data_IF_148179367556
#
_entry.id   IF_148179367556
#
_cell.length_a   1.000
_cell.length_b   1.000
_cell.length_c   1.000
_cell.angle_alpha   90.00
_cell.angle_beta   90.00
_cell.angle_gamma   90.00
#
_symmetry.space_group_name_H-M   'P 1'
#
loop_
_entity.id
_entity.type
_entity.pdbx_description
1 polymer ?
#
# COMPACT_ATOMS: atom_id res chain seq x y z
N UNK A 1 -12.59 62.50 -17.23
CA UNK A 1 -12.26 62.78 -15.71
C UNK A 1 -12.27 60.70 -15.36
N UNK A 2 -10.81 60.58 -14.82
CA UNK A 2 -11.09 59.35 -14.39
C UNK A 2 -10.99 58.72 -13.12
N UNK A 3 -11.39 57.36 -12.60
CA UNK A 3 -12.36 56.82 -11.27
C UNK A 3 -10.60 56.27 -10.95
N UNK A 4 -9.94 56.74 -10.06
CA UNK A 4 -8.60 55.95 -9.97
C UNK A 4 -9.15 54.63 -8.63
N UNK A 5 -9.18 53.53 -9.03
CA UNK A 5 -9.44 52.62 -8.06
C UNK A 5 -7.99 52.32 -7.39
N UNK A 6 -7.93 52.42 -6.03
CA UNK A 6 -7.11 52.30 -4.90
C UNK A 6 -7.01 50.36 -4.79
N UNK A 7 -6.01 49.55 -5.23
CA UNK A 7 -5.67 48.68 -4.60
C UNK A 7 -4.69 48.69 -3.87
N UNK A 8 -5.64 48.52 -2.39
CA UNK A 8 -4.82 48.23 -1.21
C UNK A 8 -4.01 46.92 -1.19
N UNK A 9 -2.92 46.57 -1.35
CA UNK A 9 -1.67 45.58 -0.86
C UNK A 9 -1.75 45.60 0.32
N UNK A 10 -2.46 44.26 1.08
CA UNK A 10 -1.81 44.05 2.16
C UNK A 10 -0.46 43.68 2.53
N UNK A 11 0.39 43.46 3.06
CA UNK A 11 1.96 43.04 3.13
C UNK A 11 1.76 41.43 3.68
N UNK A 12 2.38 40.85 2.47
CA UNK A 12 2.60 39.54 3.04
C UNK A 12 3.33 39.24 4.93
N UNK A 13 2.75 38.62 5.73
CA UNK A 13 2.68 38.33 6.68
C UNK A 13 4.00 36.84 6.53
N UNK A 14 5.54 37.28 6.64
CA UNK A 14 5.96 35.95 7.15
C UNK A 14 6.01 35.25 8.14
N UNK A 15 5.55 33.94 7.70
CA UNK A 15 5.59 33.16 8.56
C UNK A 15 6.49 32.76 9.30
N UNK A 16 6.59 33.14 10.58
CA UNK A 16 7.55 32.84 11.68
C UNK A 16 8.03 31.04 11.39
N UNK A 17 8.74 30.93 11.26
CA UNK A 17 9.68 29.46 11.25
C UNK A 17 9.60 28.78 12.75
N UNK A 18 8.60 27.98 12.86
CA UNK A 18 8.52 27.09 14.17
C UNK A 18 10.26 26.47 14.54
N UNK A 19 10.20 26.70 15.97
CA UNK A 19 11.20 26.62 16.84
C UNK A 19 11.37 24.91 16.61
N UNK A 20 13.06 24.61 15.89
CA UNK A 20 13.60 23.22 15.83
C UNK A 20 12.83 22.69 17.28
N UNK A 21 12.25 21.54 16.99
CA UNK A 21 12.49 20.74 18.28
C UNK A 21 14.10 20.16 18.65
N UNK A 22 15.03 20.67 19.43
CA UNK A 22 15.70 19.83 19.56
C UNK A 22 15.64 18.31 19.74
N UNK A 23 16.19 17.36 18.65
CA UNK A 23 16.11 16.32 18.76
C UNK A 23 16.97 15.38 20.25
N UNK A 24 16.52 14.92 20.91
CA UNK A 24 17.11 14.04 22.12
C UNK A 24 18.78 13.50 21.68
N UNK A 25 19.55 13.72 22.51
CA UNK A 25 21.21 13.73 22.34
C UNK A 25 21.25 11.97 22.10
N UNK A 26 22.48 11.66 21.12
CA UNK A 26 22.79 10.35 20.92
C UNK A 26 22.73 9.39 22.00
N UNK A 27 22.77 9.95 23.35
CA UNK A 27 22.79 9.21 24.65
C UNK A 27 21.40 8.94 25.33
N UNK A 28 20.97 9.69 24.80
CA UNK A 28 19.15 9.52 25.51
C UNK A 28 18.61 8.47 24.20
N UNK A 29 18.96 8.49 22.96
CA UNK A 29 18.98 7.26 22.27
C UNK A 29 19.68 6.09 22.92
N UNK A 30 20.55 5.85 23.12
CA UNK A 30 21.19 4.40 23.19
C UNK A 30 20.81 4.21 24.82
N UNK A 31 20.27 5.25 25.89
CA UNK A 31 19.75 4.71 26.81
C UNK A 31 18.29 4.00 26.58
N UNK A 32 17.46 5.06 25.99
CA UNK A 32 16.12 3.89 25.45
C UNK A 32 16.21 2.84 24.75
N UNK A 33 17.45 2.46 24.13
CA UNK A 33 17.86 1.27 23.36
C UNK A 33 18.40 0.19 24.32
N UNK A 34 18.59 0.56 25.56
CA UNK A 34 18.67 -0.20 26.42
C UNK A 34 17.79 -0.67 27.43
N UNK A 35 16.77 0.28 27.74
CA UNK A 35 15.34 -0.08 27.93
C UNK A 35 14.54 -1.29 27.46
N UNK A 36 14.88 -0.60 26.17
CA UNK A 36 14.82 -1.75 25.08
C UNK A 36 14.84 -3.03 24.80
N UNK A 37 15.42 -3.71 25.50
CA UNK A 37 15.55 -5.13 26.33
C UNK A 37 14.57 -5.94 26.69
N UNK A 38 14.00 -6.63 25.89
CA UNK A 38 13.57 -7.90 25.66
C UNK A 38 12.08 -7.82 26.77
N UNK A 39 10.59 -6.40 26.24
CA UNK A 39 10.03 -7.13 25.83
C UNK A 39 9.02 -8.43 25.40
N UNK A 40 9.43 -9.79 26.48
CA UNK A 40 8.47 -10.67 26.04
C UNK A 40 7.13 -10.91 26.25
N UNK A 41 6.30 -11.39 24.75
CA UNK A 41 5.42 -11.89 24.73
C UNK A 41 4.47 -12.39 25.98
N UNK A 42 3.60 -12.10 25.89
CA UNK A 42 2.70 -12.74 27.54
C UNK A 42 2.82 -13.88 27.18
N UNK A 43 2.26 -15.12 27.90
CA UNK A 43 2.35 -16.03 27.57
C UNK A 43 0.65 -16.58 27.00
N UNK A 44 0.17 -15.42 27.61
CA UNK A 44 -1.24 -15.35 27.03
C UNK A 44 -1.88 -14.75 25.68
N UNK A 45 -1.18 -13.98 25.05
CA UNK A 45 -0.84 -13.12 23.80
C UNK A 45 -0.12 -14.66 22.80
N UNK A 46 0.39 -14.92 22.92
CA UNK A 46 1.42 -16.46 22.79
C UNK A 46 0.25 -17.24 22.19
N UNK A 47 -0.53 -18.16 23.45
CA UNK A 47 -1.88 -19.10 23.03
C UNK A 47 -2.50 -18.14 22.23
N UNK A 48 -3.27 -17.18 22.53
CA UNK A 48 -4.37 -16.45 21.69
C UNK A 48 -3.95 -16.54 20.43
N UNK A 49 -2.66 -16.24 20.02
CA UNK A 49 -2.05 -16.74 18.85
C UNK A 49 -2.32 -18.23 17.87
N UNK A 50 -2.19 -18.56 18.64
CA UNK A 50 -2.05 -20.29 18.23
C UNK A 50 -3.71 -20.52 17.85
N UNK A 51 -4.45 -20.06 18.76
CA UNK A 51 -6.02 -20.50 18.54
C UNK A 51 -6.67 -19.78 17.84
N UNK A 52 -6.54 -18.53 17.29
CA UNK A 52 -6.61 -17.63 16.71
C UNK A 52 -6.58 -17.31 15.09
N UNK A 53 -5.21 -18.24 15.13
CA UNK A 53 -4.63 -18.46 13.46
C UNK A 53 -5.66 -19.28 12.44
N UNK A 54 -6.30 -19.88 12.75
CA UNK A 54 -7.28 -20.62 11.63
C UNK A 54 -8.53 -20.17 11.29
N UNK A 55 -8.69 -19.19 12.50
CA UNK A 55 -10.25 -18.58 12.38
C UNK A 55 -9.80 -17.18 11.63
N UNK A 56 -8.51 -16.76 11.90
CA UNK A 56 -8.18 -15.54 10.98
C UNK A 56 -7.91 -15.52 9.50
N UNK A 57 -7.52 -17.27 9.21
CA UNK A 57 -7.50 -17.43 7.92
C UNK A 57 -8.56 -17.95 6.99
N UNK A 58 -9.41 -18.63 7.89
CA UNK A 58 -10.57 -18.96 7.28
C UNK A 58 -11.44 -16.83 6.98
N UNK A 59 -11.11 -15.98 7.98
CA UNK A 59 -11.76 -14.68 8.02
C UNK A 59 -11.00 -14.11 6.76
N UNK A 60 -9.83 -14.01 6.54
CA UNK A 60 -8.88 -13.55 5.28
C UNK A 60 -9.64 -14.26 3.95
N UNK A 61 -9.84 -15.80 3.60
CA UNK A 61 -10.44 -16.14 2.99
C UNK A 61 -11.84 -15.76 2.65
N UNK A 62 -12.61 -15.46 3.39
CA UNK A 62 -14.14 -15.10 3.12
C UNK A 62 -13.98 -13.67 2.52
N UNK A 63 -13.01 -13.33 3.24
CA UNK A 63 -12.95 -11.34 2.71
C UNK A 63 -12.30 -11.67 1.45
N UNK A 64 -11.03 -12.21 0.69
CA UNK A 64 -10.37 -12.59 -0.28
C UNK A 64 -11.35 -12.72 -1.67
N UNK A 65 -12.26 -13.58 -0.89
CA UNK A 65 -13.40 -14.40 -2.28
C UNK A 65 -14.41 -13.56 -2.08
N UNK A 66 -15.03 -12.38 -1.37
CA UNK A 66 -15.97 -11.36 -1.96
C UNK A 66 -15.07 -10.34 -2.43
N UNK A 67 -14.24 -10.05 -2.15
CA UNK A 67 -13.16 -8.69 -2.98
C UNK A 67 -12.81 -9.56 -4.73
N UNK A 68 -12.84 -10.60 -4.55
CA UNK A 68 -12.46 -11.04 -5.74
C UNK A 68 -13.53 -11.14 -6.94
N UNK A 69 -14.97 -12.12 -5.97
CA UNK A 69 -16.08 -11.88 -6.91
C UNK A 69 -16.49 -10.11 -6.84
N UNK A 70 -16.42 -9.59 -6.52
CA UNK A 70 -16.81 -7.60 -6.87
C UNK A 70 -15.69 -7.50 -8.11
N UNK A 71 -14.24 -7.73 -7.98
CA UNK A 71 -13.64 -7.55 -8.98
C UNK A 71 -13.98 -8.34 -10.25
N UNK A 72 -14.29 -9.62 -10.13
CA UNK A 72 -15.13 -10.22 -11.16
C UNK A 72 -16.15 -9.35 -11.95
N UNK A 73 -16.88 -9.40 -11.15
CA UNK A 73 -18.53 -8.35 -11.21
C UNK A 73 -18.31 -7.09 -12.14
N UNK A 74 -17.52 -6.35 -11.53
CA UNK A 74 -17.32 -4.81 -12.25
C UNK A 74 -16.37 -5.18 -13.66
N UNK A 75 -16.23 -6.32 -14.05
CA UNK A 75 -14.99 -6.83 -15.76
C UNK A 75 -16.19 -7.54 -15.62
N UNK A 76 -16.82 -8.51 -15.76
CA UNK A 76 -18.00 -9.23 -16.43
C UNK A 76 -19.13 -8.92 -16.36
N UNK A 77 -19.88 -8.80 -15.57
CA UNK A 77 -21.20 -8.61 -15.44
C UNK A 77 -21.75 -7.40 -15.37
N UNK A 78 -21.01 -6.27 -14.52
CA UNK A 78 -21.65 -5.07 -15.07
C UNK A 78 -20.29 -4.45 -14.95
N UNK A 79 -19.86 -4.02 -16.07
CA UNK A 79 -18.49 -3.66 -16.62
C UNK A 79 -18.71 -2.16 -15.46
N UNK A 80 -17.42 -1.99 -15.61
CA UNK A 80 -17.04 -0.05 -15.75
C UNK A 80 -16.36 0.15 -17.13
N UNK A 81 -17.54 1.41 -17.63
CA UNK A 81 -16.94 1.63 -18.75
C UNK A 81 -15.85 2.61 -18.69
N UNK A 82 -15.13 2.80 -19.81
CA UNK A 82 -14.29 4.42 -19.88
C UNK A 82 -15.05 5.30 -19.79
N UNK A 83 -14.08 6.63 -19.12
CA UNK A 83 -15.08 7.73 -19.40
C UNK A 83 -15.59 7.75 -18.32
N UNK A 84 -15.86 7.45 -17.02
CA UNK A 84 -16.71 7.53 -15.66
C UNK A 84 -16.09 8.75 -15.32
N UNK A 85 -14.53 9.32 -15.46
CA UNK A 85 -14.37 10.60 -14.87
C UNK A 85 -13.01 11.03 -16.19
N UNK A 86 -13.19 12.61 -16.10
CA UNK A 86 -12.15 13.15 -16.95
C UNK A 86 -11.14 13.31 -16.33
N UNK A 87 -9.87 13.90 -17.46
CA UNK A 87 -8.57 14.10 -17.13
C UNK A 87 -8.06 15.01 -15.52
N UNK A 88 -9.23 15.99 -15.30
CA UNK A 88 -9.15 16.71 -14.61
C UNK A 88 -9.66 16.47 -12.94
N UNK A 89 -10.10 14.97 -13.31
CA UNK A 89 -10.73 14.87 -11.99
C UNK A 89 -9.84 14.32 -10.74
N UNK A 90 -10.09 14.54 -9.62
CA UNK A 90 -8.72 14.40 -8.28
C UNK A 90 -8.42 12.85 -8.28
N UNK A 91 -8.42 12.00 -8.78
CA UNK A 91 -8.44 10.42 -8.78
C UNK A 91 -7.48 10.45 -10.01
N UNK A 92 -7.50 11.21 -10.79
CA UNK A 92 -6.60 11.13 -12.13
C UNK A 92 -5.55 12.23 -12.02
N UNK A 93 -5.28 13.61 -11.24
CA UNK A 93 -4.38 14.62 -11.01
C UNK A 93 -4.07 14.32 -9.55
N UNK A 94 -4.58 13.91 -8.32
CA UNK A 94 -4.16 13.14 -7.50
C UNK A 94 -3.95 14.57 -6.41
N UNK A 95 -4.71 16.06 -7.12
CA UNK A 95 -4.67 17.18 -6.57
C UNK A 95 -6.24 17.62 -5.88
N UNK A 96 -5.85 18.35 -4.41
CA UNK A 96 -6.87 18.39 -4.11
C UNK A 96 -7.34 19.77 -4.45
N UNK A 97 -9.15 19.66 -4.25
CA UNK A 97 -9.80 20.45 -5.62
C UNK A 97 -9.89 21.62 -5.22
N UNK A 98 -9.62 22.20 -3.69
CA UNK A 98 -9.84 23.70 -3.04
C UNK A 98 -8.25 24.36 -3.27
N UNK A 99 -7.39 23.26 -3.35
CA UNK A 99 -6.11 24.04 -3.35
C UNK A 99 -5.07 24.07 -4.54
N UNK A 100 -5.18 22.76 -5.26
CA UNK A 100 -4.53 22.73 -6.26
C UNK A 100 -3.00 21.70 -5.94
N UNK A 101 -3.19 21.31 -4.70
CA UNK A 101 -1.79 20.66 -3.66
C UNK A 101 -2.27 19.28 -4.01
N UNK A 102 -1.10 18.33 -4.21
CA UNK A 102 -1.35 16.92 -4.29
C UNK A 102 -1.66 16.95 -2.20
N UNK A 103 -2.70 15.61 -2.78
CA UNK A 103 -3.42 14.81 -1.61
C UNK A 103 -2.49 13.79 -0.80
N UNK A 104 -1.83 13.04 -1.67
CA UNK A 104 -0.55 12.05 -0.66
C UNK A 104 0.10 12.59 0.79
N UNK A 105 0.61 13.53 0.67
CA UNK A 105 1.22 14.08 1.79
C UNK A 105 0.45 14.42 2.99
N UNK A 106 -0.45 14.89 2.51
CA UNK A 106 -1.87 15.71 3.53
C UNK A 106 -2.28 14.00 4.24
N UNK A 107 -2.57 12.97 3.61
CA UNK A 107 -3.23 11.23 3.86
C UNK A 107 -1.77 10.56 4.60
N UNK A 108 -1.06 11.10 5.18
CA UNK A 108 0.13 10.29 5.78
C UNK A 108 -0.27 10.55 7.58
N UNK A 109 -0.91 9.35 7.48
CA UNK A 109 -1.13 9.17 8.99
C UNK A 109 -0.69 8.08 10.16
N UNK A 110 1.09 8.20 9.77
CA UNK A 110 1.96 7.51 10.62
C UNK A 110 3.10 7.56 9.97
N UNK A 111 4.22 8.22 10.70
CA UNK A 111 5.69 7.99 10.17
C UNK A 111 6.51 7.19 11.13
N UNK A 112 7.06 5.95 11.13
CA UNK A 112 7.69 5.39 12.06
C UNK A 112 9.06 6.40 12.03
N UNK A 113 10.05 6.66 13.44
CA UNK A 113 11.22 7.02 13.71
C UNK A 113 12.27 6.60 12.63
N UNK A 114 12.39 7.31 11.77
CA UNK A 114 13.67 6.85 10.70
C UNK A 114 15.30 6.55 11.48
N UNK A 115 15.35 5.65 11.09
CA UNK A 115 16.89 4.93 11.11
C UNK A 115 17.67 4.86 10.59
N UNK A 116 17.66 5.23 9.12
CA UNK A 116 18.64 5.56 8.20
C UNK A 116 18.65 6.73 7.97
N UNK A 117 20.98 6.54 7.57
CA UNK A 117 21.06 7.84 7.54
C UNK A 117 20.87 8.90 7.05
N UNK A 118 20.76 10.06 7.53
CA UNK A 118 19.72 11.37 7.45
C UNK A 118 20.30 11.72 5.82
N UNK A 119 21.15 11.70 4.90
CA UNK A 119 21.86 11.39 3.73
C UNK A 119 21.13 10.47 2.99
N UNK A 120 20.94 9.52 3.33
CA UNK A 120 20.27 8.03 2.53
C UNK A 120 18.95 7.96 1.68
N UNK A 121 18.11 9.04 1.60
CA UNK A 121 16.87 8.72 1.44
C UNK A 121 16.29 10.57 0.79
N UNK A 122 15.17 9.94 -0.08
CA UNK A 122 14.14 11.17 -0.02
C UNK A 122 13.15 11.14 1.12
N UNK A 123 12.42 12.80 1.09
CA UNK A 123 12.05 12.87 1.85
C UNK A 123 10.87 12.06 1.84
N UNK A 124 10.02 11.81 2.90
CA UNK A 124 8.54 10.79 2.86
C UNK A 124 7.23 11.43 2.56
N UNK A 125 7.05 12.69 2.08
CA UNK A 125 6.54 13.32 1.43
C UNK A 125 6.84 13.30 -0.42
N UNK A 126 8.11 13.24 -0.66
CA UNK A 126 8.45 12.78 -2.01
C UNK A 126 8.23 11.40 -2.36
N UNK A 127 8.92 10.67 -1.58
CA UNK A 127 8.38 9.02 -1.55
C UNK A 127 6.73 8.82 -1.77
N UNK A 128 5.92 9.48 -0.80
CA UNK A 128 4.53 9.38 -0.91
C UNK A 128 3.97 9.73 -2.20
N UNK A 129 4.81 11.37 -2.35
CA UNK A 129 3.96 11.70 -4.00
C UNK A 129 4.00 10.93 -5.00
N UNK A 130 4.97 10.04 -4.99
CA UNK A 130 6.27 9.65 -6.03
C UNK A 130 5.38 8.04 -6.80
N UNK A 131 4.63 7.50 -5.23
CA UNK A 131 3.41 6.41 -5.27
C UNK A 131 2.53 6.93 -5.74
N UNK A 132 1.77 8.02 -4.84
CA UNK A 132 0.86 8.45 -5.35
C UNK A 132 0.68 8.82 -7.18
N UNK A 133 1.39 9.45 -7.55
CA UNK A 133 1.78 9.76 -9.33
C UNK A 133 1.71 8.62 -9.94
N UNK A 134 2.22 7.66 -9.68
CA UNK A 134 2.33 6.94 -10.37
C UNK A 134 1.04 5.48 -10.46
N UNK A 135 0.53 5.99 -9.26
CA UNK A 135 -0.74 5.09 -9.42
C UNK A 135 -1.85 6.48 -10.15
N UNK A 136 -1.93 7.34 -9.71
CA UNK A 136 -3.06 8.54 -10.50
C UNK A 136 -2.61 8.41 -12.08
N UNK A 137 -1.65 7.84 -12.53
CA UNK A 137 -1.21 7.48 -13.97
C UNK A 137 -1.95 6.36 -14.43
N UNK A 138 -2.06 5.57 -13.33
CA UNK A 138 -3.07 4.17 -13.28
C UNK A 138 -4.56 4.36 -14.07
N UNK A 139 -4.52 5.20 -13.06
CA UNK A 139 -6.35 5.57 -13.11
C UNK A 139 -6.61 6.63 -14.16
N UNK A 140 -5.36 7.46 -14.59
CA UNK A 140 -6.18 8.02 -16.14
C UNK A 140 -5.92 7.83 -17.27
N UNK A 141 -5.15 6.06 -17.51
CA UNK A 141 -5.49 5.18 -18.60
C UNK A 141 -6.79 5.20 -18.67
N UNK A 142 -7.99 5.16 -17.91
CA UNK A 142 -9.51 5.13 -18.19
C UNK A 142 -9.92 6.62 -18.00
N UNK A 143 -9.21 7.54 -17.51
CA UNK A 143 -9.72 8.80 -18.28
C UNK A 143 -10.53 9.14 -19.97
N UNK A 144 -11.33 9.84 -20.43
CA UNK A 144 -11.45 10.13 -22.25
C UNK A 144 -11.10 11.20 -22.09
N UNK A 145 -10.08 11.13 -22.97
CA UNK A 145 -9.27 11.97 -23.87
C UNK A 145 -10.29 11.90 -25.06
N UNK A 146 -10.72 13.51 -25.68
CA UNK A 146 -11.55 13.41 -27.39
C UNK A 146 -11.03 13.20 -28.32
N UNK A 147 -9.58 12.18 -28.29
CA UNK A 147 -9.19 11.54 -29.19
C UNK A 147 -9.38 9.85 -29.19
N UNK A 148 -9.45 9.75 -27.95
CA UNK A 148 -9.68 7.86 -28.33
C UNK A 148 -10.95 8.19 -27.40
N UNK A 149 -12.34 8.17 -27.82
CA UNK A 149 -13.53 7.51 -26.70
C UNK A 149 -13.40 6.14 -25.98
N UNK A 150 -12.29 5.29 -26.24
CA UNK A 150 -12.86 3.90 -25.53
C UNK A 150 -11.50 4.20 -24.59
N UNK A 151 -10.77 5.39 -24.31
CA UNK A 151 -9.09 5.64 -23.40
C UNK A 151 -7.73 4.82 -24.54
N UNK A 152 -6.68 5.50 -23.64
CA UNK A 152 -5.62 4.50 -24.29
C UNK A 152 -5.36 3.15 -24.17
N UNK A 153 -4.62 2.69 -24.97
CA UNK A 153 -3.79 1.51 -25.01
C UNK A 153 -3.73 0.97 -23.27
N UNK A 154 -4.02 -0.45 -23.17
CA UNK A 154 -4.19 -0.02 -21.92
C UNK A 154 -4.05 -1.85 -21.80
N UNK A 155 -3.35 -2.13 -20.22
CA UNK A 155 -2.99 -3.58 -20.06
C UNK A 155 -3.94 -4.29 -18.85
N UNK A 156 -4.86 -3.22 -18.33
CA UNK A 156 -5.48 -3.44 -17.62
C UNK A 156 -7.20 -3.20 -17.52
N UNK A 157 -8.29 -3.75 -17.46
CA UNK A 157 -9.63 -3.53 -17.76
C UNK A 157 -10.06 -2.01 -16.70
N UNK A 158 -10.60 -0.91 -17.45
CA UNK A 158 -11.30 -0.23 -16.59
C UNK A 158 -11.81 -0.19 -15.55
N UNK A 159 -12.36 -1.25 -14.47
CA UNK A 159 -12.86 -1.52 -13.68
C UNK A 159 -11.49 -1.94 -12.60
N UNK A 160 -10.42 -2.02 -12.62
CA UNK A 160 -8.98 -2.24 -12.31
C UNK A 160 -8.73 -0.69 -11.94
N UNK A 161 -8.50 -0.32 -13.40
CA UNK A 161 -8.29 1.65 -12.78
C UNK A 161 -8.84 2.09 -12.09
N UNK A 162 -9.94 1.81 -12.22
CA UNK A 162 -10.65 2.83 -10.96
C UNK A 162 -10.24 2.47 -9.77
N UNK A 163 -10.05 1.15 -9.48
CA UNK A 163 -10.03 0.57 -8.08
C UNK A 163 -8.85 1.40 -7.38
N UNK A 164 -7.89 1.70 -8.09
CA UNK A 164 -6.59 2.70 -7.63
C UNK A 164 -6.97 3.93 -7.11
N UNK A 165 -8.21 4.56 -8.08
CA UNK A 165 -8.66 5.88 -7.12
C UNK A 165 -9.43 5.61 -5.89
N UNK A 166 -9.88 5.00 -5.64
CA UNK A 166 -10.52 4.23 -4.12
C UNK A 166 -9.48 3.72 -3.38
N UNK A 167 -8.67 3.29 -3.78
CA UNK A 167 -7.61 2.88 -2.61
C UNK A 167 -7.05 3.62 -2.73
N UNK A 168 -5.77 4.46 -3.71
CA UNK A 168 -4.92 5.25 -3.39
C UNK A 168 -5.22 6.81 -3.34
N UNK A 169 -5.99 8.10 -3.57
CA UNK A 169 -6.56 8.59 -3.68
C UNK A 169 -6.80 8.84 -2.05
N UNK A 170 -7.64 8.08 -1.72
CA UNK A 170 -8.58 8.11 -0.56
C UNK A 170 -7.87 7.93 0.43
N UNK A 171 -6.26 6.81 0.42
CA UNK A 171 -6.05 6.42 1.19
C UNK A 171 -5.39 7.01 2.61
N UNK A 172 -5.33 6.24 3.98
CA UNK A 172 -3.92 6.94 4.63
C UNK A 172 -3.13 5.99 4.27
N UNK A 173 -1.69 6.81 4.40
CA UNK A 173 -0.39 6.43 4.15
C UNK A 173 0.37 6.16 5.69
N UNK A 174 0.72 5.10 6.05
CA UNK A 174 2.15 4.63 7.15
C UNK A 174 3.51 4.51 5.82
N UNK A 175 4.30 4.77 6.99
CA UNK A 175 5.90 5.50 6.30
C UNK A 175 6.40 4.48 7.36
N UNK A 176 7.05 3.06 7.01
CA UNK A 176 8.13 2.67 7.95
C UNK A 176 9.59 2.56 7.10
N UNK A 177 10.74 1.98 7.64
CA UNK A 177 11.78 2.27 7.18
C UNK A 177 12.34 0.64 6.03
N UNK A 178 11.80 -0.48 6.85
CA UNK A 178 11.82 -1.82 6.41
C UNK A 178 10.43 -2.74 7.26
N UNK A 179 11.10 -4.17 6.21
CA UNK A 179 9.86 -4.91 6.88
C UNK A 179 10.25 -5.31 8.55
N UNK A 180 11.13 -5.39 9.12
CA UNK A 180 11.64 -5.48 10.68
C UNK A 180 11.32 -4.43 11.26
N UNK A 181 11.09 -3.32 10.77
CA UNK A 181 10.47 -1.87 11.22
C UNK A 181 8.55 -2.26 11.42
N UNK A 182 7.86 -2.81 10.17
CA UNK A 182 6.99 -3.12 9.78
C UNK A 182 6.51 -4.60 10.76
N UNK A 183 7.37 -5.39 11.30
CA UNK A 183 7.20 -6.50 12.00
C UNK A 183 6.92 -6.17 13.66
N UNK A 184 7.79 -5.03 13.99
CA UNK A 184 7.28 -3.97 15.35
C UNK A 184 6.43 -3.48 15.18
N UNK A 185 6.26 -2.94 14.01
CA UNK A 185 4.73 -2.05 14.29
C UNK A 185 3.63 -2.90 14.63
N UNK A 186 3.55 -3.48 13.34
CA UNK A 186 2.13 -4.44 12.87
C UNK A 186 2.41 -5.46 14.28
N UNK A 187 2.99 -5.70 15.03
CA UNK A 187 2.58 -6.85 16.98
C UNK A 187 2.63 -6.37 17.51
N UNK A 188 2.59 -5.03 17.37
CA UNK A 188 1.78 -3.87 18.76
C UNK A 188 0.38 -3.88 18.59
N UNK A 189 -0.35 -4.38 19.62
CA UNK A 189 -1.89 -4.51 19.53
C UNK A 189 -2.46 -3.03 19.69
N UNK A 190 -1.42 -2.30 19.86
CA UNK A 190 -1.97 -0.49 19.92
C UNK A 190 -2.23 -0.23 18.49
N UNK A 191 -1.13 -0.61 18.11
CA UNK A 191 -1.17 -0.23 16.24
C UNK A 191 -2.21 -0.58 15.17
N UNK A 192 -2.23 -2.06 15.71
CA UNK A 192 -3.15 -2.72 14.90
C UNK A 192 -4.65 -2.60 15.30
N UNK A 193 -4.62 -1.79 16.48
CA UNK A 193 -6.18 -1.67 16.88
C UNK A 193 -6.49 -0.14 16.80
N UNK A 194 -5.41 1.22 16.35
CA UNK A 194 -5.71 1.92 15.41
C UNK A 194 -5.54 1.41 13.98
N UNK A 195 -4.97 0.83 13.56
CA UNK A 195 -4.90 0.48 11.75
C UNK A 195 -6.78 0.02 11.32
N UNK A 196 -7.45 -0.50 12.63
CA UNK A 196 -8.62 -1.34 12.17
C UNK A 196 -9.31 0.18 12.89
N UNK A 197 -9.16 1.01 13.93
CA UNK A 197 -10.35 2.04 14.17
C UNK A 197 -9.98 3.37 13.16
N UNK A 198 -8.70 3.48 12.33
CA UNK A 198 -9.42 4.12 11.35
C UNK A 198 -9.97 3.33 9.98
N UNK A 199 -9.83 2.36 9.13
CA UNK A 199 -10.33 1.28 8.84
C UNK A 199 -12.35 1.89 8.94
N UNK A 200 -12.40 1.21 10.16
CA UNK A 200 -13.64 1.45 10.72
C UNK A 200 -14.61 2.76 10.46
N UNK A 201 -13.69 4.15 10.95
CA UNK A 201 -14.56 5.46 10.80
C UNK A 201 -14.17 5.98 9.70
N UNK A 202 -12.80 5.72 9.03
CA UNK A 202 -12.92 7.05 8.26
C UNK A 202 -13.33 6.24 6.73
N UNK A 203 -13.72 4.63 6.87
CA UNK A 203 -13.98 3.90 5.46
C UNK A 203 -13.03 4.11 4.48
N UNK A 204 -11.88 4.43 4.99
CA UNK A 204 -10.45 4.50 3.58
C UNK A 204 -9.53 3.01 3.59
N UNK A 205 -8.90 3.10 2.90
CA UNK A 205 -7.98 2.02 2.63
C UNK A 205 -6.63 2.29 3.51
N UNK A 206 -5.46 1.39 3.85
CA UNK A 206 -4.51 2.14 4.09
C UNK A 206 -3.29 1.25 3.30
N UNK A 207 -2.47 2.33 2.93
CA UNK A 207 -1.11 1.92 2.33
C UNK A 207 -0.22 2.05 3.08
N UNK A 208 0.75 1.10 3.26
CA UNK A 208 2.14 0.82 3.69
C UNK A 208 3.19 0.87 2.85
N UNK A 209 4.34 1.92 3.27
CA UNK A 209 5.18 2.52 1.90
C UNK A 209 6.38 2.29 3.31
N UNK A 210 7.58 1.55 2.51
CA UNK A 210 8.73 0.69 3.07
C UNK A 210 9.62 2.07 2.32
N UNK A 211 10.82 3.13 3.13
CA UNK A 211 11.92 3.64 2.67
C UNK A 211 12.86 3.39 2.40
N UNK A 212 13.09 1.90 2.42
CA UNK A 212 14.28 1.33 1.97
C UNK A 212 13.59 0.31 0.42
N UNK A 213 14.28 0.89 -0.70
CA UNK A 213 14.41 0.95 -1.85
C UNK A 213 14.26 -0.65 -2.37
N UNK A 214 15.38 -1.10 -1.91
CA UNK A 214 15.74 -2.39 -1.45
C UNK A 214 15.56 -3.45 -0.58
N UNK A 215 15.04 -4.24 -0.87
CA UNK A 215 14.27 -5.67 -0.45
C UNK A 215 14.47 -7.32 -0.56
N UNK A 216 14.65 -7.96 0.03
CA UNK A 216 14.48 -9.27 0.02
C UNK A 216 13.17 -9.40 -0.31
N UNK A 217 12.45 -10.41 -1.52
CA UNK A 217 11.46 -10.61 -2.19
C UNK A 217 10.82 -11.89 -1.10
N UNK A 218 11.56 -12.90 -0.60
CA UNK A 218 11.22 -13.74 0.73
C UNK A 218 10.61 -12.80 1.62
N UNK A 219 10.98 -11.95 2.60
CA UNK A 219 11.39 -11.62 3.75
C UNK A 219 9.68 -10.36 3.49
N UNK A 220 9.88 -9.97 1.64
CA UNK A 220 8.62 -9.38 1.52
C UNK A 220 7.39 -10.19 1.66
N UNK A 221 6.55 -11.49 0.73
CA UNK A 221 6.22 -12.47 0.93
C UNK A 221 5.91 -12.72 2.09
N UNK A 222 6.92 -12.95 2.89
CA UNK A 222 6.76 -13.58 4.35
C UNK A 222 5.66 -12.09 5.12
N UNK A 223 6.65 -11.25 4.94
CA UNK A 223 5.68 -9.87 5.79
C UNK A 223 4.45 -9.95 5.86
N UNK A 224 4.13 -10.02 4.07
CA UNK A 224 2.27 -9.89 3.55
C UNK A 224 1.66 -11.08 4.14
N UNK A 225 2.20 -12.16 4.78
CA UNK A 225 1.76 -12.80 5.29
C UNK A 225 1.52 -13.16 6.64
N UNK A 226 1.76 -12.10 7.44
CA UNK A 226 2.31 -11.41 8.71
C UNK A 226 1.17 -10.77 8.72
N UNK A 227 1.16 -9.82 8.24
CA UNK A 227 0.23 -8.32 8.42
C UNK A 227 -0.98 -9.16 7.91
N UNK A 228 -1.57 -10.27 6.89
CA UNK A 228 -2.38 -10.74 6.34
C UNK A 228 -2.77 -11.31 7.90
N UNK A 229 -2.29 -11.93 8.98
CA UNK A 229 -2.46 -12.74 10.05
C UNK A 229 -2.80 -11.79 11.45
N UNK A 230 -2.43 -10.04 11.29
CA UNK A 230 -2.57 -9.02 12.06
C UNK A 230 -4.01 -8.66 11.66
N UNK A 231 -3.88 -8.19 10.30
CA UNK A 231 -4.76 -7.75 9.92
C UNK A 231 -5.80 -8.41 8.94
N UNK A 232 -6.45 -9.36 9.09
CA UNK A 232 -7.26 -10.52 8.13
C UNK A 232 -8.16 -10.00 7.18
N UNK A 233 -7.19 -8.80 6.26
CA UNK A 233 -7.74 -7.79 5.17
C UNK A 233 -6.66 -8.76 4.04
N UNK A 234 -7.43 -8.15 2.72
CA UNK A 234 -6.21 -8.55 1.76
C UNK A 234 -5.08 -7.96 1.52
N UNK A 235 -4.11 -8.18 1.10
CA UNK A 235 -2.31 -7.04 1.09
C UNK A 235 -1.98 -7.46 0.53
N UNK A 236 -2.09 -6.16 -0.85
CA UNK A 236 -1.58 -6.39 -1.89
C UNK A 236 0.02 -5.44 -1.80
N UNK A 237 0.94 -6.56 -2.29
CA UNK A 237 2.44 -5.96 -2.21
C UNK A 237 2.68 -5.68 -3.90
N UNK A 238 3.38 -4.43 -3.58
CA UNK A 238 3.94 -3.97 -4.90
C UNK A 238 5.33 -3.21 -5.29
N UNK A 239 6.21 -3.14 -5.44
CA UNK A 239 7.78 -2.98 -5.29
C UNK A 239 8.26 -2.63 -6.49
N UNK A 240 9.63 -1.79 -6.62
CA UNK A 240 10.40 -1.61 -7.44
C UNK A 240 11.38 -2.76 -8.27
N UNK A 241 11.50 -3.99 -7.39
CA UNK A 241 11.75 -5.09 -7.97
C UNK A 241 10.96 -6.12 -8.75
N UNK A 242 11.32 -7.19 -8.99
CA UNK A 242 10.27 -8.68 -9.62
C UNK A 242 9.19 -8.20 -8.56
N UNK A 243 7.87 -9.05 -9.06
CA UNK A 243 6.67 -9.06 -8.45
C UNK A 243 7.08 -10.19 -7.26
N UNK A 244 6.13 -9.69 -6.19
CA UNK A 244 6.31 -10.42 -4.68
C UNK A 244 4.49 -10.70 -4.95
N UNK A 245 4.45 -12.31 -4.77
CA UNK A 245 3.09 -12.29 -4.87
C UNK A 245 2.31 -12.18 -6.21
N UNK A 246 1.06 -11.34 -5.73
CA UNK A 246 0.00 -10.69 -6.61
C UNK A 246 0.35 -9.40 -7.08
N UNK A 247 1.35 -8.83 -6.83
CA UNK A 247 2.73 -7.00 -6.93
C UNK A 247 2.63 -7.04 -8.11
N UNK A 248 2.36 -5.68 -8.25
CA UNK A 248 2.99 -5.29 -9.53
C UNK A 248 3.70 -4.36 -9.43
N UNK A 249 4.62 -3.74 -10.21
CA UNK A 249 5.85 -3.00 -10.38
C UNK A 249 5.23 -1.58 -9.80
N UNK A 250 6.43 -0.82 -8.70
CA UNK A 250 5.69 0.62 -8.26
C UNK A 250 7.19 0.93 -7.89
N UNK A 251 7.45 2.28 -7.34
CA UNK A 251 8.36 3.16 -7.25
C UNK A 251 9.19 2.66 -5.80
N UNK A 252 8.47 2.51 -4.89
CA UNK A 252 9.16 1.81 -3.80
C UNK A 252 8.24 0.52 -2.91
N UNK A 253 8.35 -0.03 -2.18
CA UNK A 253 7.79 -1.32 -1.65
C UNK A 253 6.83 -0.67 -1.39
N UNK A 254 5.60 -1.01 -1.46
CA UNK A 254 3.69 -0.85 -0.81
C UNK A 254 3.20 -1.57 -0.81
N UNK A 255 2.49 -1.61 0.31
CA UNK A 255 1.19 -2.85 0.90
C UNK A 255 0.43 -2.02 1.05
N UNK A 256 -0.71 -2.32 0.19
CA UNK A 256 -1.88 -2.08 0.23
C UNK A 256 -2.88 -2.86 0.85
N UNK A 257 -3.26 -2.30 2.45
CA UNK A 257 -4.31 -3.25 3.28
C UNK A 257 -5.81 -2.78 2.88
N UNK A 258 -6.13 -3.54 2.63
CA UNK A 258 -7.43 -3.57 1.60
C UNK A 258 -8.63 -4.55 2.14
N UNK A 259 -9.62 -3.69 3.01
CA UNK A 259 -10.20 -3.78 3.78
C UNK A 259 -11.98 -3.93 3.31
N UNK A 260 -11.65 -3.42 1.78
CA UNK A 260 -12.86 -4.00 1.11
C UNK A 260 -13.85 -2.09 0.69
N UNK A 261 -13.31 -1.76 1.39
CA UNK A 261 -14.34 -0.31 1.25
C UNK A 261 -14.38 0.74 0.26
N UNK A 262 -13.27 0.02 -0.77
CA UNK A 262 -12.88 0.44 -2.56
C UNK A 262 -13.99 0.28 -3.19
N UNK A 263 -14.77 -0.61 -2.53
CA UNK A 263 -16.03 -1.34 -3.62
C UNK A 263 -16.88 -0.69 -3.75
N UNK A 264 -17.85 0.10 -2.77
CA UNK A 264 -18.64 1.09 -2.47
C UNK A 264 -18.21 2.34 -3.44
N UNK A 265 -17.03 3.20 -3.29
CA UNK A 265 -16.22 4.05 -4.17
C UNK A 265 -16.25 4.13 -5.20
N UNK A 266 -15.72 2.61 -5.65
CA UNK A 266 -15.70 2.35 -7.32
C UNK A 266 -17.24 2.24 -7.92
N UNK A 267 -18.35 1.77 -7.48
CA UNK A 267 -19.08 1.68 -7.76
C UNK A 267 -20.09 2.89 -8.11
N UNK A 268 -19.49 3.93 -6.90
CA UNK A 268 -20.50 5.10 -6.99
C UNK A 268 -20.16 5.73 -8.17
N UNK A 269 -18.89 5.47 -8.91
CA UNK A 269 -18.62 6.57 -10.41
C UNK A 269 -19.90 6.11 -11.28
N UNK A 270 -20.08 5.19 -11.45
CA UNK A 270 -21.57 4.63 -12.33
C UNK A 270 -22.39 5.88 -12.49
N UNK A 271 -22.67 6.76 -11.63
CA UNK A 271 -23.71 7.91 -11.93
C UNK A 271 -22.99 9.26 -11.58
N UNK A 272 -24.05 10.41 -12.52
CA UNK A 272 -22.88 11.55 -12.14
C UNK A 272 -22.69 11.98 -10.59
N UNK A 273 -23.70 11.96 -9.66
CA UNK A 273 -23.40 12.19 -8.73
C UNK A 273 -22.45 11.66 -7.81
N UNK A 274 -22.28 10.28 -8.03
CA UNK A 274 -21.48 9.38 -7.26
C UNK A 274 -20.05 9.86 -7.71
N UNK A 275 -20.10 10.38 -8.83
CA UNK A 275 -18.53 10.80 -9.13
C UNK A 275 -17.94 11.69 -8.23
N UNK A 276 -18.45 12.86 -8.24
CA UNK A 276 -18.87 14.04 -7.43
C UNK A 276 -17.84 13.50 -6.04
N UNK A 277 -18.81 12.78 -5.15
CA UNK A 277 -19.04 12.34 -3.69
C UNK A 277 -17.48 11.49 -3.53
N UNK A 278 -16.98 10.79 -4.37
CA UNK A 278 -15.91 9.61 -4.34
C UNK A 278 -14.60 10.19 -3.67
N UNK A 279 -14.39 11.94 -4.36
CA UNK A 279 -13.48 12.14 -3.71
C UNK A 279 -13.51 12.74 -2.68
N UNK A 280 -12.69 12.43 -1.69
CA UNK A 280 -12.81 12.76 -0.37
C UNK A 280 -11.97 13.41 0.26
N UNK A 281 -12.16 14.63 1.08
CA UNK A 281 -11.12 15.85 1.95
C UNK A 281 -9.89 14.97 1.99
N UNK A 282 -8.59 15.71 2.65
CA UNK A 282 -7.09 15.05 3.49
C UNK A 282 -7.92 14.55 4.21
N UNK A 283 -7.35 14.03 5.28
CA UNK A 283 -7.17 13.52 6.85
C UNK A 283 -6.85 14.60 7.37
N UNK A 284 -6.75 15.62 7.55
CA UNK A 284 -6.54 16.77 7.97
C UNK A 284 -5.62 16.75 9.75
N UNK A 285 -4.61 16.38 9.53
CA UNK A 285 -3.88 16.14 10.84
C UNK A 285 -4.84 15.17 11.48
N UNK A 286 -5.26 14.02 10.54
CA UNK A 286 -6.24 12.59 11.79
C UNK A 286 -5.52 12.80 13.15
N UNK A 287 -5.84 12.38 14.11
CA UNK A 287 -5.72 12.15 15.53
C UNK A 287 -5.81 10.52 15.25
N UNK A 288 -5.03 9.79 14.45
CA UNK A 288 -4.50 8.37 14.29
C UNK A 288 -3.37 7.84 14.64
N UNK A 289 -3.30 7.13 15.51
CA UNK A 289 -1.69 6.83 15.34
C UNK A 289 -1.30 7.58 16.41
N UNK A 290 -1.59 8.74 17.28
CA UNK A 290 -1.20 9.74 17.65
C UNK A 290 -0.24 8.95 19.40
N UNK A 291 -0.81 7.99 19.55
CA UNK A 291 -0.65 6.99 20.85
C UNK A 291 1.41 6.20 20.76
N UNK A 292 1.73 6.53 19.89
CA UNK A 292 2.91 6.07 19.42
C UNK A 292 4.17 6.67 21.03
N UNK A 293 5.09 6.35 20.39
CA UNK A 293 5.61 5.08 19.65
C UNK A 293 5.55 3.68 19.96
N UNK A 294 4.94 3.18 18.56
CA UNK A 294 4.14 1.85 18.58
C UNK A 294 5.18 0.99 18.78
N UNK A 295 5.81 0.35 19.78
CA UNK A 295 6.53 -0.99 20.16
C UNK A 295 6.49 -2.31 20.48
N UNK A 296 5.82 -3.25 19.14
CA UNK A 296 5.48 -4.37 18.99
C UNK A 296 6.54 -5.60 19.58
N UNK A 297 6.92 -6.76 19.53
CA UNK A 297 7.98 -7.73 20.23
C UNK A 297 8.38 -8.56 19.29
N UNK A 298 7.55 -8.24 18.08
CA UNK A 298 8.54 -9.30 16.72
C UNK A 298 9.01 -8.37 15.84
N UNK A 299 10.32 -9.33 15.55
CA UNK A 299 11.19 -8.48 14.17
C UNK A 299 11.20 -9.51 13.35
N UNK A 300 10.47 -10.67 13.04
CA UNK A 300 10.39 -11.87 12.26
C UNK A 300 9.16 -12.25 12.27
N UNK A 301 8.61 -13.01 11.16
CA UNK A 301 7.12 -13.72 10.87
C UNK A 301 7.85 -15.30 11.54
N UNK A 302 6.70 -16.02 12.21
CA UNK A 302 6.40 -17.66 12.52
C UNK A 302 6.51 -18.15 11.91
N UNK A 303 6.29 -19.95 12.10
CA UNK A 303 6.02 -20.75 10.86
C UNK A 303 4.37 -20.59 10.15
N UNK A 304 3.61 -20.21 10.74
CA UNK A 304 2.49 -20.43 10.19
C UNK A 304 2.30 -19.21 8.87
N UNK A 305 2.77 -17.79 9.29
CA UNK A 305 2.85 -17.04 8.34
C UNK A 305 3.65 -17.29 7.12
N UNK A 306 4.67 -17.49 7.30
CA UNK A 306 5.69 -18.96 6.67
C UNK A 306 4.92 -19.70 5.03
N UNK A 307 4.38 -20.75 5.79
CA UNK A 307 3.44 -21.76 5.47
C UNK A 307 2.15 -20.74 4.61
N UNK A 308 1.39 -19.85 4.82
CA UNK A 308 1.11 -19.12 4.37
C UNK A 308 1.61 -18.03 3.17
N UNK A 309 2.50 -17.78 3.45
CA UNK A 309 3.40 -17.29 1.95
C UNK A 309 3.31 -18.23 1.04
N UNK A 310 3.73 -19.24 1.64
CA UNK A 310 4.16 -20.56 0.48
C UNK A 310 3.43 -20.64 0.17
N UNK A 311 1.83 -21.33 0.78
CA UNK A 311 0.54 -21.63 -0.11
C UNK A 311 -0.28 -20.46 -0.83
N UNK A 312 -0.07 -19.12 -0.66
CA UNK A 312 -0.27 -18.18 -1.32
C UNK A 312 0.72 -18.09 -2.38
N UNK A 313 2.09 -18.31 -2.67
CA UNK A 313 2.84 -18.23 -3.75
C UNK A 313 2.44 -19.34 -4.66
N UNK A 314 2.34 -21.08 -4.33
CA UNK A 314 1.45 -21.85 -4.75
C UNK A 314 0.22 -21.54 -5.51
N UNK A 315 -0.61 -21.37 -4.91
CA UNK A 315 -1.51 -20.95 -5.14
C UNK A 315 -1.96 -19.87 -6.59
N UNK A 316 -0.91 -18.95 -6.34
CA UNK A 316 -0.75 -17.72 -7.74
C UNK A 316 0.21 -18.59 -8.90
N UNK A 317 0.51 -19.46 -8.70
CA UNK A 317 1.38 -20.55 -9.92
C UNK A 317 0.28 -21.64 -10.30
N UNK A 318 -0.42 -21.76 -9.80
CA UNK A 318 -1.17 -22.74 -10.18
C UNK A 318 -2.62 -21.99 -11.22
N UNK A 319 -2.76 -21.10 -11.19
CA UNK A 319 -3.05 -20.28 -11.91
C UNK A 319 -2.31 -19.55 -13.47
N UNK A 320 -1.42 -20.16 -13.41
CA UNK A 320 -0.52 -20.35 -14.56
C UNK A 320 0.14 -19.19 -15.64
N UNK A 321 -0.26 -18.72 -16.32
CA UNK A 321 0.25 -17.66 -17.76
C UNK A 321 -1.07 -16.04 -17.45
N UNK A 322 -1.64 -16.79 -16.51
CA UNK A 322 -2.57 -15.10 -16.07
C UNK A 322 -2.07 -14.38 -15.57
N UNK A 323 -0.64 -14.25 -15.14
CA UNK A 323 0.08 -13.67 -15.11
C UNK A 323 0.22 -12.82 -13.39
N UNK A 324 -0.34 -14.04 -12.23
CA UNK A 324 -0.81 -13.38 -11.04
C UNK A 324 -2.23 -12.84 -10.97
N UNK A 325 -2.61 -12.24 -12.12
CA UNK A 325 -3.61 -11.01 -12.30
C UNK A 325 -4.91 -11.87 -12.73
N UNK A 326 -6.23 -11.98 -11.77
CA UNK A 326 -6.99 -12.98 -11.64
C UNK A 326 -8.18 -12.96 -12.61
N UNK A 327 -8.15 -11.31 -13.42
CA UNK A 327 -8.82 -11.42 -14.67
C UNK A 327 -8.54 -10.50 -15.74
N UNK A 328 -7.67 -10.87 -15.74
CA UNK A 328 -6.45 -10.80 -17.28
C UNK A 328 -5.77 -11.48 -17.93
N UNK A 329 -6.34 -11.67 -19.05
CA UNK A 329 -5.16 -12.77 -19.98
C UNK A 329 -4.17 -12.05 -20.55
N UNK A 330 -3.05 -12.41 -20.05
CA UNK A 330 -1.70 -11.99 -20.64
C UNK A 330 -1.57 -12.06 -22.23
N UNK A 331 -2.15 -13.56 -22.89
CA UNK A 331 -2.08 -13.79 -24.00
C UNK A 331 -2.71 -12.69 -25.18
N UNK A 332 -3.67 -12.46 -24.21
CA UNK A 332 -4.39 -11.44 -25.28
C UNK A 332 -4.37 -10.33 -25.13
N UNK A 333 -3.39 -9.72 -24.84
CA UNK A 333 -2.49 -8.25 -24.34
C UNK A 333 -1.28 -7.96 -24.61
N UNK A 334 -0.16 -9.09 -24.80
CA UNK A 334 1.22 -8.96 -25.12
C UNK A 334 1.58 -10.57 -25.71
N UNK A 335 0.65 -10.73 -26.69
CA UNK A 335 1.23 -11.97 -27.71
C UNK A 335 2.61 -11.72 -28.26
N UNK A 336 3.05 -10.64 -28.20
CA UNK A 336 4.67 -10.77 -28.99
C UNK A 336 5.57 -11.41 -27.98
N UNK A 337 5.21 -10.31 -26.84
CA UNK A 337 6.07 -10.37 -25.70
C UNK A 337 6.53 -11.93 -25.03
N UNK A 338 5.25 -12.60 -24.92
CA UNK A 338 5.26 -14.11 -24.60
C UNK A 338 5.99 -15.27 -25.51
N UNK A 339 5.46 -14.79 -27.07
CA UNK A 339 6.19 -15.25 -28.09
C UNK A 339 7.96 -15.38 -27.65
N UNK A 340 8.03 -14.24 -27.82
CA UNK A 340 9.47 -13.81 -27.27
C UNK A 340 10.02 -14.69 -25.77
N UNK A 341 9.31 -14.53 -25.68
CA UNK A 341 9.82 -15.30 -23.67
C UNK A 341 9.80 -16.68 -23.94
N UNK A 342 9.26 -17.33 -24.42
CA UNK A 342 9.20 -18.90 -25.19
C UNK A 342 10.22 -19.03 -26.07
N UNK A 343 10.56 -18.28 -26.92
CA UNK A 343 11.76 -18.16 -27.54
C UNK A 343 12.89 -18.80 -27.21
N UNK A 344 13.00 -17.55 -26.50
CA UNK A 344 14.09 -17.53 -24.89
C UNK A 344 14.27 -18.36 -24.15
N UNK A 345 13.21 -19.36 -24.28
CA UNK A 345 13.39 -20.44 -23.14
C UNK A 345 12.99 -19.87 -21.75
N UNK A 346 13.03 -18.53 -21.63
CA UNK A 346 11.86 -17.90 -20.01
C UNK A 346 10.52 -18.67 -19.64
N UNK A 347 10.90 -18.76 -18.69
CA UNK A 347 9.38 -19.12 -18.27
C UNK A 347 8.75 -18.40 -18.06
N UNK A 348 7.12 -18.03 -18.56
CA UNK A 348 6.04 -17.80 -18.43
C UNK A 348 6.25 -15.96 -17.42
N UNK A 349 6.32 -17.06 -16.30
CA UNK A 349 6.35 -16.47 -14.96
C UNK A 349 8.24 -16.48 -14.52
N UNK A 350 8.43 -15.55 -14.31
CA UNK A 350 10.02 -15.81 -13.57
C UNK A 350 10.05 -16.00 -12.13
N UNK A 351 10.59 -17.55 -12.42
CA UNK A 351 10.68 -18.09 -10.70
C UNK A 351 11.15 -16.73 -9.32
N UNK A 352 10.46 -16.26 -9.04
CA UNK A 352 10.88 -15.89 -7.93
C UNK A 352 11.48 -16.97 -6.95
N UNK A 353 12.63 -17.07 -7.73
CA UNK A 353 13.02 -18.47 -6.80
C UNK A 353 13.17 -18.63 -5.20
N UNK A 354 12.16 -19.16 -5.05
CA UNK A 354 11.88 -19.35 -3.80
C UNK A 354 12.88 -20.16 -2.85
N UNK A 355 14.08 -19.27 -3.26
CA UNK A 355 15.39 -19.70 -2.38
C UNK A 355 15.02 -19.85 -0.93
N UNK A 356 13.32 -19.75 -0.44
CA UNK A 356 12.71 -20.11 0.72
C UNK A 356 13.30 -21.71 1.53
N UNK A 357 13.65 -22.76 0.43
CA UNK A 357 14.30 -23.58 0.88
C UNK A 357 15.68 -24.12 0.94
N UNK A 358 16.07 -23.21 0.12
CA UNK A 358 17.64 -22.99 -0.04
C UNK A 358 18.62 -21.84 1.15
N UNK A 359 17.89 -21.17 1.49
CA UNK A 359 18.43 -20.54 3.11
C UNK A 359 18.78 -21.71 4.38
N UNK A 360 20.32 -22.48 4.10
CA UNK A 360 21.16 -22.61 5.10
C UNK A 360 20.35 -22.19 6.08
N UNK A 361 20.32 -23.29 7.56
CA UNK A 361 19.96 -22.79 8.53
C UNK A 361 21.06 -21.42 8.98
N UNK A 362 20.60 -20.45 9.40
CA UNK A 362 21.41 -19.82 9.95
C UNK A 362 22.50 -20.46 10.48
N UNK A 363 24.03 -21.13 10.07
CA UNK A 363 25.12 -21.57 10.77
C UNK A 363 24.76 -20.67 12.44
N UNK A 364 24.90 -21.47 13.13
CA UNK A 364 24.83 -21.29 14.75
C UNK A 364 26.38 -20.72 15.20
N UNK A 365 26.70 -19.47 14.88
CA UNK A 365 27.73 -19.19 15.35
C UNK A 365 28.06 -19.62 16.89
N UNK A 366 29.12 -20.84 16.91
CA UNK A 366 29.08 -20.75 18.28
C UNK A 366 30.07 -19.59 18.71
N UNK A 367 29.28 -19.26 20.15
CA UNK A 367 29.50 -18.61 20.65
C UNK A 367 31.51 -19.06 21.09
N UNK A 368 32.55 -18.22 21.13
CA UNK A 368 33.89 -18.98 21.61
C UNK A 368 33.46 -19.25 23.43
#
# INVERSE_FOLDING_TARGET
>A
MPVAERRHRRPFATRRRSAGTAYPSDAAMAETDAQLLVRRESWSSWIAYWFLVPWTWLKLTIHNSHGILRVWDIIHFRPMPPGLIGPTHPWVTGEIPSTGEPIWPRNIVYRSPSRLPRDSGEDDEAIVSKIGGFLAAMVARSAVVPEIPWGRARRMPHGINYIHGAIHYNAGFILLDDFRDGFRHFSDPAFVGEARRFARETRRELVVIFRRRDYDLVAYAEFIAFVRTMLPWFCNSNGPKKRVLWGNPAPYPVVNIITGNWIRDTYRLKSAQGRAAVVRPPLDGSGYFCGGPYRGVRESVRWPERMLAVLTYFRIRLRGVRGGLFFVNRKKLIPATLRRQKELGIADEPIARLEFFRRSPPRRRRIP
#
